data_IF_845662051628
#
_entry.id   IF_845662051628
#
_cell.length_a   1.000
_cell.length_b   1.000
_cell.length_c   1.000
_cell.angle_alpha   90.00
_cell.angle_beta   90.00
_cell.angle_gamma   90.00
#
_symmetry.space_group_name_H-M   'P 1'
#
loop_
_entity.id
_entity.type
_entity.pdbx_description
1 polymer ?
#
# COMPACT_ATOMS: atom_id res chain seq x y z
N UNK A 1 3.42 30.87 -15.14
CA UNK A 1 2.78 29.57 -14.65
C UNK A 1 1.57 29.60 -15.78
N UNK A 2 1.68 29.06 -16.93
CA UNK A 2 0.55 28.31 -18.13
C UNK A 2 0.04 27.26 -17.78
N UNK A 3 -1.70 27.26 -17.90
CA UNK A 3 -2.06 26.32 -17.64
C UNK A 3 -2.55 25.79 -19.14
N UNK A 4 -2.96 24.45 -19.23
CA UNK A 4 -3.63 24.42 -20.62
C UNK A 4 -4.60 23.45 -20.28
N UNK A 5 -5.80 23.53 -20.76
CA UNK A 5 -7.18 23.07 -21.05
C UNK A 5 -7.90 22.61 -21.85
N UNK A 6 -7.98 21.01 -21.92
CA UNK A 6 -8.42 20.47 -23.55
C UNK A 6 -9.85 20.23 -23.58
N UNK A 7 -10.32 20.89 -23.98
CA UNK A 7 -11.52 21.06 -24.75
C UNK A 7 -12.21 22.75 -25.86
N UNK A 8 -13.22 22.29 -26.32
CA UNK A 8 -13.42 23.07 -27.64
C UNK A 8 -14.14 24.69 -27.03
N UNK A 9 -13.36 25.81 -27.60
CA UNK A 9 -13.67 26.79 -27.53
C UNK A 9 -15.22 27.32 -28.79
N UNK A 10 -16.47 26.83 -28.45
CA UNK A 10 -17.36 27.65 -29.53
C UNK A 10 -18.02 28.54 -28.40
N UNK A 11 -17.48 30.13 -28.44
CA UNK A 11 -18.35 30.86 -28.59
C UNK A 11 -18.30 32.41 -29.49
N UNK A 12 -19.38 32.46 -30.14
CA UNK A 12 -19.71 33.32 -31.72
C UNK A 12 -20.94 34.38 -31.10
N UNK A 13 -20.14 35.74 -30.47
CA UNK A 13 -21.14 36.71 -30.46
C UNK A 13 -20.78 37.56 -29.68
N UNK A 14 -20.28 38.88 -30.03
CA UNK A 14 -20.35 40.15 -30.96
C UNK A 14 -19.69 40.92 -31.01
N UNK A 15 -18.60 40.61 -30.82
CA UNK A 15 -17.42 41.38 -31.10
C UNK A 15 -15.92 40.77 -31.24
N UNK A 16 -15.60 40.35 -32.90
CA UNK A 16 -14.50 40.34 -33.45
C UNK A 16 -13.74 39.32 -33.07
N UNK A 17 -13.55 38.60 -31.96
CA UNK A 17 -12.90 37.16 -31.84
C UNK A 17 -13.07 35.96 -32.97
N UNK A 18 -12.66 35.76 -34.05
CA UNK A 18 -12.23 34.42 -34.88
C UNK A 18 -11.36 33.65 -34.63
N UNK A 19 -11.29 32.96 -33.31
CA UNK A 19 -10.59 32.37 -33.25
C UNK A 19 -10.77 30.49 -33.59
N UNK A 20 -10.44 30.49 -35.16
CA UNK A 20 -10.22 29.04 -35.55
C UNK A 20 -9.25 28.82 -36.04
N UNK A 21 -9.34 27.08 -35.59
CA UNK A 21 -8.16 26.27 -35.95
C UNK A 21 -8.31 25.80 -37.00
N UNK A 22 -7.27 25.70 -37.82
CA UNK A 22 -7.68 25.13 -39.32
C UNK A 22 -6.83 23.46 -38.85
N UNK A 23 -7.20 22.87 -40.11
CA UNK A 23 -6.72 21.50 -40.33
C UNK A 23 -5.48 21.17 -40.33
N UNK A 24 -4.88 21.77 -40.06
CA UNK A 24 -3.03 22.10 -39.73
C UNK A 24 -2.68 22.49 -38.75
N UNK A 25 -3.89 22.50 -37.64
CA UNK A 25 -3.56 23.03 -35.90
C UNK A 25 -2.58 24.31 -36.09
N UNK A 26 -3.05 24.80 -37.05
CA UNK A 26 -2.22 26.29 -37.00
C UNK A 26 -3.91 27.71 -36.17
N UNK A 27 -3.15 28.39 -35.54
CA UNK A 27 -4.23 29.10 -34.86
C UNK A 27 -4.46 30.21 -35.49
N UNK A 28 -5.23 30.92 -36.53
CA UNK A 28 -4.95 32.45 -36.93
C UNK A 28 -6.09 33.25 -36.39
N UNK A 29 -5.66 34.75 -35.54
CA UNK A 29 -6.08 35.18 -35.39
C UNK A 29 -6.15 36.89 -36.17
N UNK A 30 -7.53 37.20 -36.65
CA UNK A 30 -7.40 38.44 -37.77
C UNK A 30 -7.17 39.63 -36.64
N UNK A 31 -6.44 39.87 -36.45
CA UNK A 31 -5.94 41.46 -35.52
C UNK A 31 -6.88 42.22 -36.51
N UNK A 32 -7.36 43.45 -36.36
CA UNK A 32 -8.37 44.31 -36.34
C UNK A 32 -6.98 45.59 -36.41
N UNK A 33 -6.16 45.93 -37.55
CA UNK A 33 -5.34 46.95 -37.79
C UNK A 33 -5.98 48.28 -37.49
N UNK A 34 -6.86 48.77 -36.70
CA UNK A 34 -7.26 49.75 -36.78
C UNK A 34 -7.37 50.45 -34.91
N UNK A 35 -6.83 49.99 -33.73
CA UNK A 35 -6.57 50.21 -32.16
C UNK A 35 -5.34 49.59 -32.20
N UNK A 36 -4.26 50.47 -32.73
CA UNK A 36 -2.94 50.05 -32.26
C UNK A 36 -2.44 50.35 -30.75
N UNK A 37 -2.88 49.43 -29.60
CA UNK A 37 -3.49 49.12 -28.14
C UNK A 37 -3.57 47.84 -28.30
N UNK A 38 -4.07 46.73 -28.44
CA UNK A 38 -4.18 45.88 -27.86
C UNK A 38 -3.01 44.70 -28.57
N UNK A 39 -2.36 44.36 -27.06
CA UNK A 39 -1.00 42.82 -27.49
C UNK A 39 -1.64 41.79 -28.73
N UNK A 40 -1.91 41.39 -29.51
CA UNK A 40 -2.14 40.04 -30.03
C UNK A 40 -1.31 38.83 -29.38
N UNK A 41 -1.94 38.39 -28.11
CA UNK A 41 -1.46 37.21 -27.37
C UNK A 41 -1.66 36.40 -28.40
N UNK A 42 -0.35 35.80 -28.65
CA UNK A 42 0.18 34.81 -29.54
C UNK A 42 -0.14 33.50 -28.17
N UNK A 43 -0.66 32.15 -28.67
CA UNK A 43 -0.83 31.04 -28.10
C UNK A 43 -0.51 30.07 -29.23
N UNK A 44 0.82 29.39 -29.37
CA UNK A 44 1.00 28.90 -30.11
C UNK A 44 0.94 27.67 -29.20
N UNK A 45 0.19 26.19 -29.71
CA UNK A 45 0.50 25.34 -29.23
C UNK A 45 2.06 25.14 -29.05
N UNK A 46 2.83 25.10 -28.43
CA UNK A 46 3.67 24.31 -28.77
C UNK A 46 4.29 22.89 -29.40
N UNK A 47 4.72 22.96 -30.58
CA UNK A 47 4.99 21.22 -30.91
C UNK A 47 5.10 20.15 -30.24
N UNK A 48 4.40 19.55 -30.53
CA UNK A 48 4.70 17.97 -29.46
C UNK A 48 6.43 18.09 -28.76
N UNK A 49 6.43 17.82 -27.51
CA UNK A 49 7.61 17.34 -26.56
C UNK A 49 7.69 15.67 -27.50
N UNK A 50 8.35 15.47 -28.58
CA UNK A 50 8.77 14.08 -28.50
C UNK A 50 10.20 13.85 -27.83
N UNK A 51 9.53 12.73 -27.12
CA UNK A 51 10.83 12.11 -25.78
C UNK A 51 10.12 11.34 -25.47
N UNK A 52 11.64 10.61 -24.97
CA UNK A 52 11.10 8.71 -24.30
C UNK A 52 10.91 9.56 -22.91
N UNK A 53 10.33 9.22 -22.13
CA UNK A 53 10.06 9.30 -20.69
C UNK A 53 11.43 9.32 -20.27
N UNK A 54 11.97 10.87 -19.95
CA UNK A 54 12.80 10.61 -18.99
C UNK A 54 13.09 10.06 -17.54
N UNK A 55 14.60 9.07 -17.53
CA UNK A 55 13.94 8.00 -16.25
C UNK A 55 14.08 8.66 -15.17
N UNK A 56 12.89 8.98 -13.99
CA UNK A 56 12.91 9.23 -13.01
C UNK A 56 13.24 8.24 -12.06
N UNK A 57 14.06 8.53 -11.02
CA UNK A 57 14.54 7.75 -9.88
C UNK A 57 13.26 7.52 -8.85
N UNK A 58 12.46 6.54 -9.09
CA UNK A 58 11.41 6.29 -8.27
C UNK A 58 11.96 5.52 -7.02
N UNK A 59 13.29 4.97 -6.41
CA UNK A 59 13.47 4.68 -5.66
C UNK A 59 12.92 5.20 -4.03
N UNK A 60 13.59 6.38 -3.97
CA UNK A 60 13.07 7.23 -2.33
C UNK A 60 11.51 7.10 -1.91
N UNK A 61 10.82 7.22 -3.25
CA UNK A 61 9.02 7.23 -2.97
C UNK A 61 8.92 5.76 -2.32
N UNK A 62 9.66 4.94 -2.59
CA UNK A 62 9.25 3.04 -2.21
C UNK A 62 9.56 2.96 -0.96
N UNK A 63 11.33 3.65 -0.68
CA UNK A 63 11.48 3.81 0.36
C UNK A 63 10.84 3.96 1.55
N UNK A 64 10.35 5.72 1.21
CA UNK A 64 9.10 6.06 2.41
C UNK A 64 8.14 5.49 2.17
N UNK A 65 7.48 4.59 1.27
CA UNK A 65 6.39 3.54 1.60
C UNK A 65 6.63 2.76 2.70
N UNK A 66 8.17 2.24 2.19
CA UNK A 66 8.60 1.01 3.26
C UNK A 66 8.77 1.56 4.76
N UNK A 67 9.38 2.94 4.54
CA UNK A 67 9.60 3.17 6.11
C UNK A 67 8.19 3.25 6.76
N UNK A 68 7.03 3.73 6.21
CA UNK A 68 5.95 4.20 6.72
C UNK A 68 4.97 2.67 7.18
N UNK A 69 5.77 1.47 6.97
CA UNK A 69 5.40 0.10 7.41
C UNK A 69 6.06 -0.08 8.77
N UNK A 70 7.52 0.22 8.84
CA UNK A 70 8.71 0.01 9.92
C UNK A 70 7.84 0.65 10.92
N UNK A 71 7.50 -0.33 12.17
CA UNK A 71 6.99 -0.03 13.67
C UNK A 71 5.41 0.08 13.40
N UNK A 72 4.77 -0.05 12.37
CA UNK A 72 3.51 -0.20 12.55
C UNK A 72 2.86 -1.76 12.25
N UNK A 73 3.88 -2.53 13.26
CA UNK A 73 3.36 -4.06 13.43
C UNK A 73 2.11 -4.07 14.15
N UNK A 74 0.91 -4.22 13.83
CA UNK A 74 -0.32 -5.15 14.63
C UNK A 74 0.93 -5.84 16.23
N UNK A 75 -0.53 -6.04 16.90
CA UNK A 75 -0.46 -6.85 18.17
C UNK A 75 -0.78 -8.13 18.35
N UNK A 76 -0.62 -9.00 18.71
CA UNK A 76 -0.73 -10.48 19.18
C UNK A 76 -1.89 -10.19 20.01
N UNK A 77 -3.43 -11.00 19.74
CA UNK A 77 -4.31 -11.46 20.59
C UNK A 77 -4.75 -12.42 20.60
N UNK A 78 -4.97 -13.36 21.74
CA UNK A 78 -5.10 -14.59 21.80
C UNK A 78 -6.82 -15.10 22.62
N UNK A 79 -7.42 -16.78 22.45
CA UNK A 79 -8.20 -17.56 23.06
C UNK A 79 -8.22 -18.21 23.07
N UNK A 80 -7.53 -18.57 24.83
CA UNK A 80 -7.84 -17.87 25.98
C UNK A 80 -6.86 -16.57 26.15
N UNK A 81 -6.98 -15.84 26.65
CA UNK A 81 -5.94 -14.47 26.28
C UNK A 81 -4.77 -15.11 27.27
N UNK A 82 -3.82 -15.16 27.26
CA UNK A 82 -2.38 -15.36 27.94
C UNK A 82 -2.54 -16.99 28.53
N UNK A 83 -2.94 -17.61 28.39
CA UNK A 83 -3.03 -19.10 28.97
C UNK A 83 -3.89 -20.04 27.85
N UNK A 84 -3.02 -20.84 27.58
CA UNK A 84 -3.57 -22.06 26.76
C UNK A 84 -3.46 -23.23 27.58
N UNK A 85 -4.18 -24.51 27.54
CA UNK A 85 -4.24 -25.91 27.65
C UNK A 85 -3.33 -26.42 26.69
N UNK A 86 -3.01 -28.09 26.89
CA UNK A 86 -1.87 -28.75 25.94
C UNK A 86 -3.00 -29.62 25.67
N UNK A 87 -2.61 -29.78 24.06
CA UNK A 87 -3.77 -30.53 23.28
C UNK A 87 -5.42 -30.04 23.40
N UNK A 88 -5.31 -28.71 23.38
CA UNK A 88 -6.57 -27.25 23.40
C UNK A 88 -6.57 -26.64 22.27
N UNK A 89 -6.78 -26.36 20.84
CA UNK A 89 -6.18 -25.29 20.31
C UNK A 89 -6.29 -23.75 20.85
N UNK A 90 -5.61 -22.95 21.07
CA UNK A 90 -5.25 -21.87 21.46
C UNK A 90 -5.21 -20.95 19.84
N UNK A 91 -6.64 -19.88 20.16
CA UNK A 91 -6.98 -18.95 19.35
C UNK A 91 -5.90 -17.99 19.13
N UNK A 92 -5.14 -17.46 17.98
CA UNK A 92 -4.12 -16.53 17.82
C UNK A 92 -4.80 -15.36 16.57
N UNK A 93 -5.02 -14.18 16.82
CA UNK A 93 -4.81 -13.23 15.30
C UNK A 93 -4.23 -12.14 15.70
N UNK A 94 -4.25 -11.18 14.43
CA UNK A 94 -3.17 -9.77 14.75
C UNK A 94 -4.54 -8.56 14.59
N UNK A 95 -4.43 -7.59 16.01
CA UNK A 95 -5.10 -6.65 15.78
C UNK A 95 -4.23 -5.43 15.63
N UNK A 96 -4.83 -4.16 15.44
CA UNK A 96 -3.96 -2.60 14.81
C UNK A 96 -3.01 -2.96 14.15
N UNK A 97 -3.03 -3.48 12.76
CA UNK A 97 -1.81 -3.43 11.73
C UNK A 97 -2.52 -2.17 11.38
N UNK A 98 -0.90 -1.75 11.26
CA UNK A 98 -1.13 -0.05 10.69
C UNK A 98 -1.68 -0.28 8.97
N UNK A 99 -1.59 -1.08 8.59
CA UNK A 99 -2.26 -1.26 7.00
C UNK A 99 -3.05 -2.97 6.87
N UNK A 100 -4.01 -2.83 7.51
CA UNK A 100 -5.31 -4.34 7.55
C UNK A 100 -5.72 -4.75 5.70
N UNK A 101 -5.58 -3.61 5.05
CA UNK A 101 -6.04 -3.41 3.57
C UNK A 101 -5.10 -3.02 2.71
N UNK A 102 -5.37 -3.51 1.34
CA UNK A 102 -4.31 -1.85 0.61
C UNK A 102 -5.02 -0.67 0.54
N UNK A 103 -3.53 0.22 0.43
CA UNK A 103 -3.66 1.17 0.87
C UNK A 103 -2.56 1.95 -0.92
N UNK A 104 -3.22 2.95 -1.39
CA UNK A 104 -2.75 3.43 -2.25
C UNK A 104 -2.13 5.21 -1.80
N UNK A 105 -0.59 5.48 -2.16
CA UNK A 105 0.01 6.72 -2.06
C UNK A 105 0.01 7.69 -3.24
N UNK A 106 0.05 8.13 -3.44
CA UNK A 106 0.15 9.27 -5.15
C UNK A 106 1.15 10.24 -4.58
N UNK A 107 2.30 10.29 -5.57
CA UNK A 107 3.04 11.60 -6.18
C UNK A 107 3.18 11.87 -7.49
N UNK A 108 3.22 13.19 -7.45
CA UNK A 108 3.19 13.82 -8.72
C UNK A 108 4.86 14.53 -8.91
N UNK A 109 5.82 14.32 -9.82
CA UNK A 109 7.04 14.95 -9.88
C UNK A 109 6.64 15.57 -11.41
N UNK A 110 7.83 16.28 -11.28
CA UNK A 110 8.40 16.64 -12.82
C UNK A 110 9.80 16.69 -13.29
N UNK A 111 9.27 15.44 -14.33
CA UNK A 111 10.40 15.16 -15.15
C UNK A 111 11.96 16.14 -15.37
N UNK A 112 12.98 15.87 -15.99
CA UNK A 112 13.57 16.74 -16.22
C UNK A 112 13.04 17.54 -17.92
N UNK A 113 13.13 18.77 -17.77
CA UNK A 113 12.92 19.60 -18.97
C UNK A 113 13.70 19.29 -20.11
N UNK A 114 12.74 19.22 -21.20
CA UNK A 114 13.69 19.21 -22.52
C UNK A 114 14.60 20.24 -22.99
N UNK A 115 14.54 20.31 -24.06
CA UNK A 115 16.13 21.59 -24.45
C UNK A 115 15.03 22.66 -25.07
N UNK A 116 14.01 22.50 -25.31
CA UNK A 116 12.81 23.85 -25.28
C UNK A 116 12.44 24.26 -23.41
N UNK A 117 12.79 23.58 -22.59
CA UNK A 117 12.19 24.04 -21.29
C UNK A 117 10.98 23.21 -20.93
N UNK A 118 10.52 22.51 -21.88
CA UNK A 118 8.96 21.79 -21.49
C UNK A 118 9.56 20.36 -20.94
N UNK A 119 8.25 20.72 -19.50
CA UNK A 119 8.49 19.47 -18.48
C UNK A 119 7.14 18.80 -18.65
N UNK A 120 7.15 17.38 -18.63
CA UNK A 120 6.47 16.10 -18.28
C UNK A 120 6.24 15.81 -16.74
N UNK A 121 4.90 15.96 -16.49
CA UNK A 121 4.77 15.37 -14.97
C UNK A 121 4.73 14.01 -15.09
N UNK A 122 4.70 13.55 -14.41
CA UNK A 122 4.73 12.06 -14.15
C UNK A 122 3.77 11.78 -12.45
N UNK A 123 2.22 10.95 -12.54
CA UNK A 123 2.01 10.44 -11.39
C UNK A 123 2.75 9.11 -10.78
N UNK A 124 3.19 8.87 -10.10
CA UNK A 124 3.63 7.26 -9.63
C UNK A 124 2.21 7.20 -8.40
N UNK A 125 1.74 6.16 -8.67
CA UNK A 125 0.78 5.34 -7.49
C UNK A 125 1.41 3.84 -7.09
N UNK A 126 1.75 4.18 -5.61
CA UNK A 126 2.53 3.12 -4.96
C UNK A 126 1.04 2.44 -4.22
N UNK A 127 0.93 1.00 -4.90
CA UNK A 127 0.02 0.02 -4.15
C UNK A 127 0.69 -0.20 -2.76
N UNK A 128 0.45 -0.68 -1.31
CA UNK A 128 0.74 -1.43 -0.37
C UNK A 128 -0.17 -2.16 0.18
N UNK A 129 0.27 -3.56 -0.25
CA UNK A 129 -0.99 -4.42 -0.08
C UNK A 129 -0.42 -5.47 1.04
N UNK A 130 -0.97 -5.96 2.43
CA UNK A 130 -1.11 -7.11 3.14
C UNK A 130 -1.07 -8.34 2.22
N UNK A 131 -0.09 -9.27 2.31
CA UNK A 131 0.18 -10.69 1.48
C UNK A 131 -0.67 -11.32 2.50
N UNK A 132 0.22 -11.77 3.76
CA UNK A 132 0.26 -12.68 4.47
C UNK A 132 0.96 -12.56 5.93
N UNK A 133 0.17 -13.49 6.94
CA UNK A 133 0.74 -13.59 8.61
C UNK A 133 1.22 -14.86 8.39
N UNK A 134 2.87 -14.69 8.61
CA UNK A 134 4.01 -16.20 8.90
C UNK A 134 3.88 -16.19 10.68
N UNK A 135 3.27 -17.07 11.10
CA UNK A 135 3.22 -17.43 12.62
C UNK A 135 4.76 -18.32 13.00
N UNK A 136 5.02 -17.91 14.17
CA UNK A 136 6.02 -18.71 14.79
C UNK A 136 5.48 -18.89 16.62
N UNK A 137 4.64 -19.81 16.77
CA UNK A 137 4.32 -20.28 18.31
C UNK A 137 5.33 -20.86 19.11
N UNK A 138 6.62 -20.71 18.92
CA UNK A 138 7.59 -21.30 19.74
C UNK A 138 7.51 -22.24 20.31
N UNK A 139 6.24 -23.04 19.47
CA UNK A 139 6.18 -24.52 19.58
C UNK A 139 7.28 -25.65 19.18
N UNK A 140 8.32 -26.76 19.80
CA UNK A 140 9.14 -27.35 19.40
C UNK A 140 8.61 -28.73 18.69
N UNK A 141 7.83 -28.83 19.02
CA UNK A 141 7.09 -30.05 18.37
C UNK A 141 6.22 -30.54 17.35
N UNK A 142 5.40 -29.09 17.50
CA UNK A 142 4.47 -28.64 15.81
C UNK A 142 4.79 -26.83 15.72
N UNK A 143 5.11 -26.58 15.11
CA UNK A 143 5.10 -24.82 14.91
C UNK A 143 3.97 -24.51 13.76
N UNK A 144 2.99 -25.40 13.37
CA UNK A 144 2.31 -25.51 12.21
C UNK A 144 1.19 -24.66 12.94
N UNK A 145 0.68 -23.30 12.04
CA UNK A 145 -0.86 -23.21 12.14
C UNK A 145 -2.02 -23.98 11.43
N UNK A 146 -3.15 -23.83 12.23
CA UNK A 146 -3.93 -24.56 11.55
C UNK A 146 -4.87 -23.81 10.63
N UNK A 147 -4.49 -24.49 9.87
CA UNK A 147 -5.77 -23.58 8.35
C UNK A 147 -6.75 -23.27 8.71
N UNK A 148 -7.49 -23.65 9.54
CA UNK A 148 -9.03 -23.72 9.58
C UNK A 148 -9.20 -23.87 11.19
N UNK A 149 -9.26 -22.59 11.89
CA UNK A 149 -9.71 -22.22 13.04
C UNK A 149 -10.74 -22.63 13.63
N UNK A 150 -10.65 -23.19 14.89
CA UNK A 150 -11.98 -23.80 15.54
C UNK A 150 -13.30 -22.76 15.16
N UNK A 151 -14.63 -23.01 15.28
CA UNK A 151 -15.65 -21.85 15.53
C UNK A 151 -15.38 -21.52 16.60
N UNK A 152 -15.08 -21.33 18.21
CA UNK A 152 -15.05 -20.97 19.33
C UNK A 152 -14.26 -19.62 19.06
N UNK A 153 -12.74 -19.62 18.13
CA UNK A 153 -12.23 -18.86 18.00
C UNK A 153 -13.09 -17.51 17.20
N UNK A 154 -14.33 -17.52 16.96
CA UNK A 154 -14.89 -15.93 16.75
C UNK A 154 -14.51 -16.11 14.93
N UNK A 155 -14.40 -14.62 15.01
CA UNK A 155 -13.96 -14.02 13.57
C UNK A 155 -12.95 -12.71 13.67
N UNK A 156 -12.12 -13.20 13.69
CA UNK A 156 -10.71 -12.09 13.73
C UNK A 156 -9.95 -11.95 12.27
N UNK A 157 -9.26 -10.94 12.04
CA UNK A 157 -8.26 -10.40 11.18
C UNK A 157 -7.10 -11.34 11.17
N UNK A 158 -6.64 -12.01 10.38
CA UNK A 158 -5.56 -13.54 10.47
C UNK A 158 -5.32 -14.26 11.62
N UNK A 159 -7.14 -14.87 11.60
CA UNK A 159 -7.31 -15.77 12.26
C UNK A 159 -6.56 -16.79 12.19
N UNK A 160 -5.77 -17.74 13.34
CA UNK A 160 -5.10 -18.50 13.24
C UNK A 160 -5.24 -19.38 14.63
N UNK A 161 -5.29 -20.73 14.37
CA UNK A 161 -5.23 -21.53 15.91
C UNK A 161 -3.97 -22.42 15.80
N UNK A 162 -3.47 -22.68 17.17
CA UNK A 162 -2.30 -23.71 16.98
C UNK A 162 -2.42 -24.73 18.72
N UNK A 163 -2.24 -25.43 18.40
CA UNK A 163 -2.19 -26.88 19.36
C UNK A 163 -0.81 -27.11 20.13
N UNK A 164 -0.95 -26.69 21.35
CA UNK A 164 0.59 -27.00 22.05
C UNK A 164 0.27 -28.59 22.50
N UNK A 165 1.41 -29.50 22.70
CA UNK A 165 1.57 -30.82 23.09
C UNK A 165 2.10 -30.88 24.52
N UNK A 166 2.98 -30.07 24.91
CA UNK A 166 3.97 -29.70 25.70
C UNK A 166 3.67 -28.70 26.61
N UNK A 167 3.43 -28.41 28.19
CA UNK A 167 3.61 -27.36 29.10
C UNK A 167 4.78 -25.96 28.66
N UNK A 168 4.71 -25.22 29.04
CA UNK A 168 5.56 -23.87 28.95
C UNK A 168 6.52 -24.01 30.00
N UNK A 169 6.42 -24.71 31.16
CA UNK A 169 6.65 -24.58 32.43
C UNK A 169 8.45 -25.14 32.89
N UNK A 170 8.37 -26.02 31.71
CA UNK A 170 10.10 -26.71 31.52
C UNK A 170 10.67 -25.89 30.01
N UNK A 171 10.12 -24.80 29.68
CA UNK A 171 10.92 -24.63 28.50
C UNK A 171 11.65 -22.93 28.09
N UNK A 172 10.90 -22.34 28.90
CA UNK A 172 11.79 -20.64 29.07
C UNK A 172 11.83 -20.20 30.45
N UNK A 173 12.98 -19.49 30.94
CA UNK A 173 13.18 -19.26 32.18
C UNK A 173 12.08 -18.61 32.53
N UNK A 174 11.17 -18.17 31.98
CA UNK A 174 9.69 -17.23 32.27
C UNK A 174 8.95 -18.04 32.10
N UNK A 175 8.61 -19.56 31.53
CA UNK A 175 7.79 -20.27 31.63
C UNK A 175 6.32 -20.40 30.67
N UNK A 176 6.96 -19.66 29.57
CA UNK A 176 5.98 -19.13 28.22
C UNK A 176 6.57 -19.41 27.03
N UNK A 177 5.51 -19.56 26.24
CA UNK A 177 5.79 -19.62 24.75
C UNK A 177 6.06 -18.33 24.41
N UNK A 178 6.67 -18.12 23.10
CA UNK A 178 6.68 -16.41 22.80
C UNK A 178 6.36 -16.46 21.60
N UNK A 179 5.07 -16.37 21.40
CA UNK A 179 4.34 -16.07 19.50
C UNK A 179 4.57 -15.40 18.99
N UNK A 180 4.91 -15.49 17.79
CA UNK A 180 5.38 -14.13 17.15
C UNK A 180 4.90 -14.10 15.50
N UNK A 181 4.68 -13.00 14.83
CA UNK A 181 3.21 -13.43 13.41
C UNK A 181 4.60 -12.28 12.97
N UNK A 182 4.98 -12.88 11.58
CA UNK A 182 5.80 -11.91 10.79
C UNK A 182 4.55 -11.80 9.41
N UNK A 183 4.34 -10.34 9.58
CA UNK A 183 3.39 -9.77 8.21
C UNK A 183 4.08 -9.05 7.08
N UNK A 184 4.01 -10.08 6.03
CA UNK A 184 4.23 -10.02 4.97
C UNK A 184 3.56 -8.21 3.86
N UNK A 185 4.44 -7.83 3.21
CA UNK A 185 3.69 -6.97 2.73
C UNK A 185 4.37 -6.77 1.27
N UNK A 186 3.37 -6.56 0.29
CA UNK A 186 3.75 -6.16 -1.41
C UNK A 186 3.86 -4.32 -1.55
N UNK A 187 4.65 -4.11 -2.12
CA UNK A 187 5.00 -2.73 -2.29
C UNK A 187 5.12 -2.79 -4.27
N UNK A 188 4.12 -2.00 -4.98
CA UNK A 188 4.60 -1.93 -5.96
C UNK A 188 3.82 -0.81 -6.69
N UNK A 189 4.47 -0.19 -7.70
CA UNK A 189 3.89 0.96 -8.26
C UNK A 189 3.76 0.76 -10.02
N UNK A 190 3.21 2.26 -9.92
CA UNK A 190 2.37 2.19 -11.49
C UNK A 190 2.83 3.70 -12.03
N UNK A 191 3.19 4.15 -13.03
CA UNK A 191 3.72 5.78 -13.68
C UNK A 191 2.34 5.86 -14.28
N UNK A 192 2.03 7.28 -14.42
CA UNK A 192 0.87 7.67 -15.00
C UNK A 192 1.47 9.06 -15.34
N UNK A 193 1.53 9.14 -17.15
CA UNK A 193 1.69 10.96 -17.39
C UNK A 193 0.84 11.22 -18.55
N UNK A 194 1.07 12.30 -19.13
CA UNK A 194 0.45 12.94 -19.94
C UNK A 194 1.00 13.86 -21.01
N UNK A 195 1.16 13.29 -22.58
CA UNK A 195 1.97 14.24 -23.15
C UNK A 195 1.31 14.55 -24.64
N UNK A 196 2.09 15.14 -25.39
CA UNK A 196 1.04 15.17 -26.88
C UNK A 196 0.81 13.89 -27.55
N UNK A 197 1.34 12.87 -27.52
CA UNK A 197 1.26 11.55 -27.80
C UNK A 197 -0.32 10.74 -26.97
N UNK A 198 -0.47 11.26 -26.04
CA UNK A 198 -1.61 11.01 -25.01
C UNK A 198 -1.61 10.47 -23.63
N UNK A 199 -1.79 9.67 -23.24
CA UNK A 199 -1.82 9.42 -21.97
C UNK A 199 -1.05 8.03 -22.16
N UNK A 200 -0.74 7.41 -20.87
CA UNK A 200 0.65 6.53 -20.96
C UNK A 200 0.72 5.82 -19.43
N UNK A 201 0.98 4.92 -19.35
CA UNK A 201 1.08 4.25 -17.77
C UNK A 201 2.38 3.17 -18.07
N UNK A 202 2.98 2.89 -17.36
CA UNK A 202 3.97 1.95 -17.34
C UNK A 202 4.10 0.85 -15.92
N UNK A 203 4.22 0.04 -15.38
CA UNK A 203 4.91 -0.77 -14.28
C UNK A 203 6.28 0.05 -13.67
N UNK A 204 6.19 0.24 -12.52
CA UNK A 204 7.47 0.27 -12.17
C UNK A 204 7.90 -0.89 -10.86
N UNK A 205 8.74 -1.59 -11.35
CA UNK A 205 9.47 -1.98 -10.01
C UNK A 205 10.08 -1.64 -9.41
N UNK A 206 9.68 -1.85 -7.64
CA UNK A 206 9.79 -0.85 -6.41
C UNK A 206 11.35 -1.49 -6.12
N UNK A 207 11.79 -2.66 -6.37
CA UNK A 207 13.25 -3.10 -6.49
C UNK A 207 12.91 -3.55 -4.78
N UNK A 208 11.96 -3.60 -3.87
CA UNK A 208 11.62 -3.86 -2.89
C UNK A 208 11.00 -5.58 -2.88
N UNK A 209 11.77 -6.35 -2.24
CA UNK A 209 11.31 -7.59 -2.26
C UNK A 209 9.96 -7.53 -1.39
N UNK A 210 9.99 -9.05 -0.81
CA UNK A 210 8.55 -9.30 0.21
C UNK A 210 9.26 -8.42 1.28
N UNK A 211 8.33 -7.48 2.06
CA UNK A 211 8.72 -6.36 3.45
C UNK A 211 8.20 -7.49 4.24
N UNK A 212 9.01 -7.85 5.22
CA UNK A 212 8.17 -8.25 6.47
C UNK A 212 8.50 -7.46 7.80
N UNK A 213 7.39 -7.37 8.05
CA UNK A 213 7.48 -6.74 9.90
C UNK A 213 7.08 -7.84 10.68
N UNK A 214 7.58 -8.35 11.84
CA UNK A 214 7.57 -8.84 13.05
C UNK A 214 7.08 -7.78 14.21
N UNK A 215 5.72 -8.44 14.52
CA UNK A 215 4.75 -8.27 15.84
C UNK A 215 5.48 -8.18 16.86
N UNK A 216 5.75 -7.71 18.39
CA UNK A 216 6.26 -8.18 19.68
C UNK A 216 5.93 -9.22 19.85
N UNK A 217 6.79 -9.95 20.67
CA UNK A 217 6.68 -11.67 21.00
C UNK A 217 5.28 -11.30 22.53
N UNK A 218 4.93 -12.44 22.00
CA UNK A 218 3.36 -12.36 22.64
C UNK A 218 3.82 -13.73 23.43
N UNK A 219 3.36 -13.32 24.85
CA UNK A 219 3.96 -14.45 26.15
C UNK A 219 2.81 -15.07 26.42
N UNK A 220 2.81 -16.70 25.75
CA UNK A 220 1.63 -17.70 26.20
C UNK A 220 1.66 -19.42 27.41
N UNK A 221 1.45 -18.52 28.15
CA UNK A 221 1.57 -19.64 29.23
C UNK A 221 0.21 -20.84 28.95
N UNK A 222 1.34 -22.38 28.49
CA UNK A 222 0.06 -23.33 28.25
C UNK A 222 0.55 -24.65 29.17
N UNK A 223 -0.42 -24.81 30.12
CA UNK A 223 -0.52 -25.77 31.39
C UNK A 223 -1.36 -27.18 30.72
N UNK A 224 -1.34 -28.39 31.46
CA UNK A 224 -2.17 -29.01 31.91
C UNK A 224 -3.35 -28.81 32.43
N UNK A 225 -4.76 -29.44 32.74
CA UNK A 225 -5.59 -29.69 33.46
C UNK A 225 -5.47 -31.13 33.87
N UNK A 226 -5.00 -31.72 34.91
CA UNK A 226 -5.40 -32.15 36.11
C UNK A 226 -6.51 -33.14 36.51
N UNK A 227 -7.15 -33.76 35.73
CA UNK A 227 -9.09 -33.84 36.68
C UNK A 227 -8.46 -34.74 38.36
N UNK A 228 -8.76 -34.13 39.03
CA UNK A 228 -8.66 -34.49 40.22
C UNK A 228 -9.56 -35.43 40.58
N UNK A 229 -10.28 -36.84 40.71
CA UNK A 229 -11.35 -37.58 41.09
C UNK A 229 -11.48 -37.07 42.38
N UNK A 230 -13.04 -36.84 42.28
CA UNK A 230 -13.72 -36.45 43.43
C UNK A 230 -14.39 -38.10 43.58
N UNK A 231 -13.38 -38.68 44.57
CA UNK A 231 -14.46 -39.92 45.70
C UNK A 231 -15.42 -39.30 46.36
N UNK A 232 -16.56 -40.13 45.51
CA UNK A 232 -17.72 -39.60 46.70
C UNK A 232 -17.73 -40.33 47.61
N UNK A 233 -18.21 -39.36 48.74
CA UNK A 233 -17.93 -39.96 50.12
C UNK A 233 -18.97 -40.65 50.60
N UNK A 234 -18.96 -42.29 51.19
CA UNK A 234 -19.82 -42.94 51.13
C UNK A 234 -21.12 -42.88 52.21
N UNK A 235 -22.15 -43.08 52.01
CA UNK A 235 -23.18 -42.80 53.22
C UNK A 235 -22.53 -43.09 54.28
#
# INVERSE_FOLDING_TARGET
MKWYYPGAWHHTDQAGWLCSVDNNFQWRSRCDSTSGTNPCVYWSKAPPAAGSPQAVNWAPYFAQARGQLDGQAGQIGSAPPTKGVVNIPTCFWIDGQGIPDDRKLSVTVAGAPDAEGRQIYYTLLIDVAFVRAAWNFDDPHNDTANATPPTQCGQHNQLTAHQYVEISEARHPDQKYHVVAAEHYAITGEVYWTDSYGSHHQNVDSGLGDVVISTPDYPQYVGQIEAIPITPASP
#
